data_IF_650620807389
#
_entry.id   IF_650620807389
#
_cell.length_a   1.000
_cell.length_b   1.000
_cell.length_c   1.000
_cell.angle_alpha   90.00
_cell.angle_beta   90.00
_cell.angle_gamma   90.00
#
_symmetry.space_group_name_H-M   'P 1'
#
loop_
_entity.id
_entity.type
_entity.pdbx_description
1 polymer ?
#
# COMPACT_ATOMS: atom_id res chain seq x y z
N UNK A 1 11.48 7.25 14.65
CA UNK A 1 11.50 7.67 15.59
C UNK A 1 10.59 6.99 16.80
N UNK A 2 10.85 7.05 17.91
CA UNK A 2 9.99 6.62 18.62
C UNK A 2 10.04 6.77 19.90
N UNK A 3 8.99 8.23 20.66
CA UNK A 3 8.97 8.61 21.30
C UNK A 3 8.71 7.95 22.79
N UNK A 4 9.50 7.73 23.60
CA UNK A 4 9.53 7.30 24.91
C UNK A 4 8.93 7.49 25.88
N UNK A 5 7.79 7.38 26.17
CA UNK A 5 6.91 7.87 27.56
C UNK A 5 6.73 6.52 28.29
N UNK A 6 7.18 6.27 29.22
CA UNK A 6 7.19 5.00 29.98
C UNK A 6 6.13 4.97 31.21
N UNK A 7 5.03 5.38 30.16
CA UNK A 7 3.33 5.07 30.46
C UNK A 7 2.79 4.57 28.97
N UNK A 8 2.92 3.58 28.71
CA UNK A 8 2.63 2.91 27.19
C UNK A 8 1.03 2.50 27.54
N UNK A 9 -0.25 2.21 26.94
CA UNK A 9 -1.33 1.97 27.82
C UNK A 9 -1.34 0.83 27.36
N UNK A 10 -1.81 -0.16 27.73
CA UNK A 10 -2.23 -2.00 27.54
C UNK A 10 -2.66 -2.08 26.59
N UNK A 11 -1.49 -2.91 25.63
CA UNK A 11 -1.95 -3.53 24.54
C UNK A 11 -3.16 -3.98 24.21
N UNK A 12 -3.99 -3.08 23.33
CA UNK A 12 -5.67 -3.93 23.22
C UNK A 12 -5.66 -3.95 21.70
N UNK A 13 -5.89 -5.29 21.97
CA UNK A 13 -6.46 -5.82 20.46
C UNK A 13 -7.92 -5.74 20.35
N UNK A 14 -8.54 -5.52 19.24
CA UNK A 14 -9.93 -5.19 19.07
C UNK A 14 -10.25 -6.52 17.81
N UNK A 15 -10.86 -7.77 18.65
CA UNK A 15 -11.88 -9.13 17.84
C UNK A 15 -12.85 -8.65 17.49
N UNK A 16 -13.59 -8.87 16.55
CA UNK A 16 -15.23 -8.52 16.61
C UNK A 16 -16.20 -7.76 16.92
N UNK A 17 -15.47 -6.69 17.38
CA UNK A 17 -16.05 -5.50 18.16
C UNK A 17 -15.91 -5.39 19.52
N UNK A 18 -15.22 -6.71 19.92
CA UNK A 18 -14.49 -6.69 21.73
C UNK A 18 -13.39 -6.85 21.79
N UNK A 19 -13.48 -5.34 22.47
CA UNK A 19 -11.91 -4.80 23.21
C UNK A 19 -10.68 -6.02 24.10
N UNK A 20 -10.12 -6.51 23.29
CA UNK A 20 -9.45 -7.29 24.27
C UNK A 20 -7.93 -6.86 24.69
N UNK A 21 -7.91 -6.78 26.13
CA UNK A 21 -6.59 -6.46 26.91
C UNK A 21 -5.45 -7.59 26.68
N UNK A 22 -4.60 -7.37 26.22
CA UNK A 22 -3.55 -8.15 25.61
C UNK A 22 -2.38 -7.98 26.70
N UNK A 23 -1.48 -9.07 27.36
CA UNK A 23 -0.73 -8.64 28.41
C UNK A 23 0.86 -8.11 27.37
N UNK A 24 1.43 -7.08 28.27
CA UNK A 24 2.70 -6.85 27.91
C UNK A 24 3.25 -7.80 27.26
N UNK A 25 3.96 -7.99 26.32
CA UNK A 25 4.82 -8.79 25.25
C UNK A 25 6.19 -8.52 25.83
N UNK A 26 7.09 -9.67 26.11
CA UNK A 26 8.59 -9.80 26.64
C UNK A 26 9.15 -9.09 25.78
N UNK A 27 10.58 -8.77 26.30
CA UNK A 27 11.31 -7.71 25.04
C UNK A 27 11.77 -8.67 23.79
N UNK A 28 12.01 -9.95 24.09
CA UNK A 28 12.49 -10.59 23.10
C UNK A 28 10.93 -11.15 21.63
N UNK A 29 9.69 -11.08 22.49
CA UNK A 29 8.61 -11.21 21.53
C UNK A 29 8.26 -9.66 20.24
N UNK A 30 8.70 -9.08 21.25
CA UNK A 30 8.59 -7.34 20.39
C UNK A 30 9.71 -7.30 19.33
N UNK A 31 11.06 -7.62 19.75
CA UNK A 31 12.03 -8.02 18.41
C UNK A 31 11.78 -9.09 17.65
N UNK A 32 11.16 -10.30 17.87
CA UNK A 32 10.69 -10.97 16.98
C UNK A 32 9.65 -10.18 16.11
N UNK A 33 8.79 -10.54 16.31
CA UNK A 33 7.31 -9.13 16.07
C UNK A 33 7.72 -8.51 14.74
N UNK A 34 9.06 -7.89 15.63
CA UNK A 34 9.87 -6.89 14.10
C UNK A 34 10.06 -7.17 13.52
N UNK A 35 11.25 -8.28 13.34
CA UNK A 35 11.90 -9.05 12.75
C UNK A 35 10.87 -9.29 11.55
N UNK A 36 9.87 -9.92 11.53
CA UNK A 36 8.55 -10.55 10.90
C UNK A 36 8.30 -9.36 10.29
N UNK A 37 7.67 -8.29 10.83
CA UNK A 37 7.33 -7.32 10.10
C UNK A 37 7.94 -6.79 9.18
N UNK A 38 9.40 -6.95 9.28
CA UNK A 38 10.95 -6.50 7.90
C UNK A 38 10.88 -7.26 7.37
N UNK A 39 10.91 -8.86 7.51
CA UNK A 39 10.67 -9.52 6.69
C UNK A 39 9.29 -9.77 5.72
N UNK A 40 8.34 -9.61 6.17
CA UNK A 40 7.17 -9.09 5.41
C UNK A 40 7.41 -8.57 3.92
N UNK A 41 7.99 -6.91 4.73
CA UNK A 41 8.12 -5.84 4.51
C UNK A 41 9.19 -5.97 2.85
N UNK A 42 10.19 -6.67 3.09
CA UNK A 42 11.02 -7.09 2.11
C UNK A 42 10.52 -8.31 1.03
N UNK A 43 9.45 -9.30 1.70
CA UNK A 43 8.87 -9.90 0.78
C UNK A 43 7.81 -8.91 -0.19
N UNK A 44 7.22 -8.22 0.55
CA UNK A 44 6.06 -7.76 -0.26
C UNK A 44 7.03 -6.38 -1.85
N UNK A 45 7.91 -6.64 -1.14
CA UNK A 45 8.62 -5.34 -2.18
C UNK A 45 9.28 -6.37 -3.32
N UNK A 46 9.72 -7.41 -3.35
CA UNK A 46 10.64 -8.85 -4.00
C UNK A 46 9.06 -8.76 -4.77
N UNK A 47 8.29 -9.41 -4.13
CA UNK A 47 6.85 -9.35 -5.06
C UNK A 47 6.22 -8.68 -5.94
N UNK A 48 6.32 -7.27 -5.38
CA UNK A 48 5.68 -5.74 -5.94
C UNK A 48 7.15 -5.68 -6.97
N UNK A 49 7.85 -5.83 -7.19
CA UNK A 49 8.88 -5.37 -7.86
C UNK A 49 8.60 -6.40 -8.99
N UNK A 50 8.43 -7.92 -9.04
CA UNK A 50 8.18 -8.53 -10.28
C UNK A 50 6.76 -7.81 -11.28
N UNK A 51 6.04 -7.30 -10.32
CA UNK A 51 4.42 -6.32 -10.56
C UNK A 51 4.57 -5.31 -11.01
N UNK A 52 5.35 -4.43 -10.35
CA UNK A 52 5.47 -2.74 -10.66
C UNK A 52 5.36 -2.67 -12.10
N UNK A 53 6.14 -3.51 -13.12
CA UNK A 53 5.86 -3.08 -14.56
C UNK A 53 3.93 -3.52 -14.83
N UNK A 54 3.38 -4.08 -14.21
CA UNK A 54 2.15 -4.18 -14.50
C UNK A 54 1.30 -2.88 -14.04
N UNK A 55 1.64 -2.34 -12.50
CA UNK A 55 1.28 -1.13 -12.22
C UNK A 55 1.40 0.23 -12.89
N UNK A 56 2.19 -0.08 -13.54
CA UNK A 56 2.59 1.14 -14.10
C UNK A 56 1.72 1.06 -15.78
N UNK A 57 1.92 0.08 -16.37
CA UNK A 57 0.98 -0.01 -17.46
C UNK A 57 -0.31 0.38 -17.11
N UNK A 58 -1.30 0.03 -16.01
CA UNK A 58 -2.75 0.88 -15.31
C UNK A 58 -2.18 1.95 -15.70
N UNK A 59 -1.63 2.94 -15.55
CA UNK A 59 -1.42 4.53 -15.37
C UNK A 59 -1.03 4.89 -16.44
N UNK A 60 0.04 3.94 -17.02
CA UNK A 60 0.19 4.76 -18.37
C UNK A 60 -0.87 4.72 -19.55
N UNK A 61 -1.50 3.36 -19.74
CA UNK A 61 -2.45 3.29 -20.71
C UNK A 61 -3.36 4.01 -20.53
N UNK A 62 -4.35 4.55 -19.30
CA UNK A 62 -5.36 5.68 -18.94
C UNK A 62 -4.56 7.18 -19.31
N UNK A 63 -3.16 7.11 -19.50
CA UNK A 63 -2.77 8.28 -19.79
C UNK A 63 -2.62 8.37 -21.46
N UNK A 64 -2.12 7.15 -21.79
CA UNK A 64 -1.99 7.13 -23.31
C UNK A 64 -3.49 7.04 -24.08
N UNK A 65 -4.55 6.71 -23.80
CA UNK A 65 -6.24 6.61 -24.07
C UNK A 65 -6.29 8.31 -24.52
N UNK A 66 -6.44 8.83 -23.03
CA UNK A 66 -6.68 10.21 -22.71
C UNK A 66 -5.76 11.88 -24.16
N UNK A 67 -4.15 10.86 -23.90
CA UNK A 67 -3.55 12.12 -25.12
C UNK A 67 -3.80 11.41 -26.60
N UNK A 68 -4.11 9.94 -27.05
CA UNK A 68 -4.82 9.68 -27.83
C UNK A 68 -6.21 10.30 -28.18
N UNK A 69 -7.30 10.77 -27.53
CA UNK A 69 -8.11 11.41 -27.49
C UNK A 69 -8.07 12.51 -27.75
N UNK A 70 -7.09 13.48 -27.03
CA UNK A 70 -6.66 14.55 -27.10
C UNK A 70 -6.36 15.28 -28.86
N UNK A 71 -5.22 14.05 -29.27
CA UNK A 71 -5.01 14.47 -30.68
C UNK A 71 -5.79 14.00 -32.09
N UNK A 72 -6.99 13.32 -31.75
CA UNK A 72 -7.63 12.59 -32.38
C UNK A 72 -9.52 12.92 -32.74
N UNK A 73 -9.79 13.57 -31.39
CA UNK A 73 -10.99 13.47 -30.84
C UNK A 73 -11.62 14.96 -31.44
N UNK A 74 -10.69 15.57 -31.73
CA UNK A 74 -10.73 16.83 -32.31
C UNK A 74 -11.62 16.67 -34.12
N UNK A 75 -11.40 15.85 -34.45
CA UNK A 75 -11.60 15.57 -36.06
C UNK A 75 -12.83 15.18 -36.66
N UNK A 76 -13.88 16.05 -35.58
CA UNK A 76 -15.49 15.04 -36.14
C UNK A 76 -15.94 16.60 -37.19
N UNK A 77 -15.06 16.94 -37.71
CA UNK A 77 -15.77 17.86 -38.50
C UNK A 77 -15.30 18.60 -39.29
N UNK A 78 -15.10 17.43 -40.70
CA UNK A 78 -15.02 17.59 -42.28
C UNK A 78 -16.31 17.45 -42.67
N UNK A 79 -16.98 18.47 -42.88
CA UNK A 79 -18.07 18.19 -44.02
C UNK A 79 -17.79 17.61 -45.19
N UNK A 80 -18.30 15.94 -45.25
CA UNK A 80 -18.52 16.26 -46.57
C UNK A 80 -19.81 16.55 -47.38
N UNK A 81 -19.41 17.12 -48.64
CA UNK A 81 -19.99 17.96 -49.61
C UNK A 81 -20.71 16.81 -50.13
#
# INVERSE_FOLDING_TARGET
EVILNGDSPIPTRVVDGVVQLVAPTTAEQRLAKKNELKAQGTLLMALTDKHQLKFNIHKYAKSLTKAIEKRFGENKETKKV
#
